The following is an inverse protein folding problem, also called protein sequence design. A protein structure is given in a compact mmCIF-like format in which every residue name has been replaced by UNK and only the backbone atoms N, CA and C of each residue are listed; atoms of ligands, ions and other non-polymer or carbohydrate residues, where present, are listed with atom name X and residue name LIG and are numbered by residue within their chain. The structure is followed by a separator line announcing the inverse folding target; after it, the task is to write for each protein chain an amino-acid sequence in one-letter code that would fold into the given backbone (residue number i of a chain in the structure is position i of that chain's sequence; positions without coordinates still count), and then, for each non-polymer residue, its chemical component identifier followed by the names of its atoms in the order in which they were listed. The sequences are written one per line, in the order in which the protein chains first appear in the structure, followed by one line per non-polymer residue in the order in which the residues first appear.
data_IF_206824255916
#
_entry.id   IF_206824255916
#
_cell.length_a   1.000
_cell.length_b   1.000
_cell.length_c   1.000
_cell.angle_alpha   90.00
_cell.angle_beta   90.00
_cell.angle_gamma   90.00
#
_symmetry.space_group_name_H-M   'P 1'
#
loop_
_entity.id
_entity.type
_entity.pdbx_description
1 polymer ?
#
# COMPACT_ATOMS: atom_id res chain seq x y z
N UNK A 1 -17.38 -5.37 -16.97
CA UNK A 1 -17.16 -3.79 -16.46
C UNK A 1 -15.96 -4.28 -15.61
N UNK A 2 -14.86 -4.65 -15.37
CA UNK A 2 -14.26 -4.70 -13.88
C UNK A 2 -14.94 -4.05 -12.94
N UNK A 3 -15.02 -4.95 -11.69
CA UNK A 3 -14.56 -4.28 -10.16
C UNK A 3 -14.47 -3.28 -10.13
N UNK A 4 -14.56 -2.16 -9.63
CA UNK A 4 -14.07 -1.01 -9.62
C UNK A 4 -12.70 -0.46 -8.76
N UNK A 5 -11.64 -0.80 -9.89
CA UNK A 5 -10.03 -0.82 -10.26
C UNK A 5 -9.55 0.19 -9.46
N UNK A 6 -8.84 0.28 -8.45
CA UNK A 6 -8.15 1.07 -7.86
C UNK A 6 -6.84 1.79 -8.70
N UNK A 7 -6.78 3.35 -8.66
CA UNK A 7 -5.05 3.39 -8.61
C UNK A 7 -4.97 4.51 -7.54
N UNK A 8 -3.61 3.61 -6.80
CA UNK A 8 -3.33 4.22 -5.56
C UNK A 8 -2.48 4.90 -5.50
N UNK A 9 -1.73 6.01 -4.98
CA UNK A 9 -0.69 7.00 -4.99
C UNK A 9 -0.74 7.14 -3.35
N UNK A 10 0.92 7.29 -3.46
CA UNK A 10 1.29 7.92 -2.07
C UNK A 10 1.90 9.10 -2.16
N UNK A 11 1.54 10.27 -1.10
CA UNK A 11 1.65 11.36 -0.65
C UNK A 11 3.15 11.54 0.15
N UNK A 12 3.69 11.62 -0.14
CA UNK A 12 5.18 11.63 1.11
C UNK A 12 5.91 13.04 1.00
N UNK A 13 6.34 13.12 -0.23
CA UNK A 13 7.45 14.34 -0.72
C UNK A 13 6.14 15.49 -1.35
N UNK A 14 6.21 16.58 -0.58
CA UNK A 14 5.11 17.86 -0.50
C UNK A 14 5.69 18.90 -1.68
N UNK A 15 5.76 18.51 -2.59
CA UNK A 15 6.55 19.86 -3.43
C UNK A 15 5.82 19.75 -4.51
N UNK A 16 4.31 19.18 -4.27
CA UNK A 16 3.13 18.72 -5.48
C UNK A 16 2.12 19.16 -4.01
N UNK A 17 1.33 20.51 -4.13
CA UNK A 17 0.07 20.37 -3.21
C UNK A 17 -1.32 19.23 -3.15
N UNK A 18 -1.16 18.65 -1.92
CA UNK A 18 -2.17 17.69 -1.43
C UNK A 18 -3.47 17.72 -2.22
N UNK A 19 -3.88 18.92 -2.84
CA UNK A 19 -5.35 19.49 -3.08
C UNK A 19 -5.27 18.79 -4.35
N UNK A 20 -3.78 18.77 -5.47
CA UNK A 20 -3.67 19.08 -6.82
C UNK A 20 -4.49 17.24 -6.94
N UNK A 21 -4.78 16.38 -5.73
CA UNK A 21 -5.19 15.13 -5.65
C UNK A 21 -6.40 15.07 -5.94
N UNK A 22 -7.72 15.86 -5.59
CA UNK A 22 -8.86 16.49 -5.83
C UNK A 22 -9.10 16.49 -7.49
N UNK A 23 -8.32 17.27 -8.26
CA UNK A 23 -8.22 16.98 -9.59
C UNK A 23 -7.83 16.09 -10.78
N UNK A 24 -6.87 15.08 -10.22
CA UNK A 24 -6.13 13.85 -10.45
C UNK A 24 -6.46 12.66 -10.94
N UNK A 25 -6.49 11.88 -11.80
CA UNK A 25 -7.07 10.37 -11.80
C UNK A 25 -6.80 9.23 -11.02
N UNK A 26 -6.84 9.83 -9.57
CA UNK A 26 -6.68 8.33 -8.60
C UNK A 26 -7.54 8.11 -7.95
N UNK A 27 -7.97 7.36 -7.46
CA UNK A 27 -8.63 6.69 -6.48
C UNK A 27 -8.51 6.89 -4.88
N UNK A 28 -7.43 6.68 -4.41
CA UNK A 28 -6.62 6.49 -3.09
C UNK A 28 -5.80 6.74 -3.09
N UNK A 29 -5.24 7.99 -2.37
CA UNK A 29 -3.83 8.82 -1.85
C UNK A 29 -3.23 8.02 -0.05
N UNK A 30 -2.59 7.47 0.05
CA UNK A 30 -1.94 7.39 0.90
C UNK A 30 -1.01 8.32 1.67
N UNK A 31 -1.32 9.13 2.97
CA UNK A 31 -0.40 9.86 3.38
C UNK A 31 0.67 9.53 4.15
N UNK A 32 2.00 8.93 3.54
CA UNK A 32 3.23 8.50 4.12
C UNK A 32 3.63 9.52 5.46
N UNK A 33 4.13 9.73 6.60
CA UNK A 33 3.74 8.17 7.19
C UNK A 33 3.40 8.57 8.49
N UNK A 34 2.77 7.63 8.78
CA UNK A 34 3.01 7.08 10.84
C UNK A 34 3.77 6.56 11.13
N UNK A 35 4.65 6.72 12.20
CA UNK A 35 6.54 5.91 12.47
C UNK A 35 6.19 6.56 13.80
N UNK A 36 6.90 5.19 14.46
CA UNK A 36 7.53 5.13 15.89
C UNK A 36 8.06 6.18 15.89
N UNK A 37 7.83 7.39 17.01
CA UNK A 37 8.76 7.99 17.63
C UNK A 37 10.02 8.31 17.89
N UNK A 38 11.18 8.95 17.54
CA UNK A 38 12.67 8.71 18.08
C UNK A 38 13.03 8.35 19.57
N UNK A 39 11.73 8.84 20.53
CA UNK A 39 12.15 9.05 21.94
C UNK A 39 11.53 8.04 22.28
N UNK A 40 10.59 7.03 22.33
CA UNK A 40 9.61 6.02 22.33
C UNK A 40 9.03 5.26 21.35
N UNK A 41 9.38 3.91 20.67
CA UNK A 41 8.61 3.30 19.82
C UNK A 41 7.38 2.81 20.17
N UNK A 42 6.99 2.88 21.26
CA UNK A 42 5.55 2.84 21.62
C UNK A 42 4.62 4.11 21.06
N UNK A 43 4.83 5.26 20.59
CA UNK A 43 4.34 6.18 20.61
C UNK A 43 4.40 6.38 19.16
N UNK A 44 3.54 6.57 18.10
CA UNK A 44 3.70 7.19 16.87
C UNK A 44 3.59 8.48 17.07
N UNK A 45 4.09 8.78 15.61
CA UNK A 45 4.18 10.21 14.92
C UNK A 45 3.85 10.30 13.32
N UNK A 46 2.98 11.31 13.49
CA UNK A 46 3.04 11.41 12.01
C UNK A 46 4.60 12.65 11.40
N UNK A 47 5.37 11.71 10.20
CA UNK A 47 5.99 12.27 9.96
C UNK A 47 6.13 13.28 8.71
N UNK A 48 7.39 13.45 8.57
CA UNK A 48 7.85 14.05 6.56
C UNK A 48 7.17 15.15 6.94
N UNK A 49 6.49 15.45 5.77
CA UNK A 49 6.03 16.76 5.25
C UNK A 49 4.28 17.11 5.64
N UNK A 50 3.50 16.03 6.52
CA UNK A 50 2.37 15.92 6.48
C UNK A 50 1.79 16.97 7.47
N UNK A 51 2.26 18.00 7.26
CA UNK A 51 2.02 19.04 8.45
C UNK A 51 0.24 19.08 8.78
N UNK A 52 -0.16 20.05 9.66
CA UNK A 52 -1.39 20.10 10.68
C UNK A 52 -2.35 20.84 9.17
N UNK A 53 -1.38 21.79 8.35
CA UNK A 53 -2.32 22.14 7.04
C UNK A 53 -2.91 21.69 5.89
N UNK A 54 -2.02 20.70 5.77
CA UNK A 54 -2.19 19.81 4.56
C UNK A 54 -3.24 18.43 5.63
N UNK A 55 -3.28 18.20 6.54
CA UNK A 55 -4.06 16.84 6.91
C UNK A 55 -5.19 18.18 7.09
N UNK A 56 -5.69 19.01 7.42
CA UNK A 56 -6.57 19.73 7.23
C UNK A 56 -7.26 19.98 5.94
N UNK A 57 -6.09 20.13 4.98
CA UNK A 57 -7.05 19.48 3.70
C UNK A 57 -7.88 18.23 3.13
N UNK A 58 -7.77 17.13 3.60
CA UNK A 58 -8.04 16.15 3.09
C UNK A 58 -9.49 15.63 3.22
N UNK A 59 -10.89 16.81 4.00
CA UNK A 59 -12.10 17.11 3.10
C UNK A 59 -12.35 17.32 2.07
N UNK A 60 -11.44 18.36 1.32
CA UNK A 60 -11.34 18.89 0.16
C UNK A 60 -10.88 17.86 -1.02
N UNK A 61 -9.76 16.37 -0.67
CA UNK A 61 -9.81 15.74 -1.17
C UNK A 61 -10.46 14.50 -1.42
N UNK A 62 -11.39 14.37 -0.18
CA UNK A 62 -12.22 13.13 -0.43
C UNK A 62 -13.72 14.32 -0.87
N UNK A 63 -14.19 14.90 -0.81
CA UNK A 63 -15.08 15.73 -1.42
C UNK A 63 -15.24 15.71 -2.80
N UNK A 64 -13.83 15.25 -3.64
CA UNK A 64 -13.89 15.35 -5.29
C UNK A 64 -13.95 13.27 -5.45
N UNK A 65 -14.17 12.59 -4.61
CA UNK A 65 -14.56 11.29 -4.19
C UNK A 65 -13.20 10.77 -4.04
N UNK A 66 -12.75 10.92 -3.59
CA UNK A 66 -11.05 9.99 -3.62
C UNK A 66 -11.17 9.63 -1.66
N UNK A 67 -10.65 8.50 -1.48
CA UNK A 67 -10.13 7.74 -0.11
C UNK A 67 -8.74 8.23 -0.03
N UNK A 68 -8.31 8.72 1.02
CA UNK A 68 -7.38 9.13 1.82
C UNK A 68 -6.75 8.13 3.19
N UNK A 69 -5.75 7.68 2.96
CA UNK A 69 -5.50 6.84 3.83
C UNK A 69 -4.29 7.23 4.58
N UNK A 70 -4.20 6.33 5.89
CA UNK A 70 -2.47 6.98 6.40
C UNK A 70 -1.92 6.18 6.28
N UNK A 71 -0.69 5.43 5.92
CA UNK A 71 0.30 4.81 5.80
C UNK A 71 1.03 4.74 7.23
N UNK A 72 1.09 3.43 8.15
CA UNK A 72 1.64 3.24 9.15
C UNK A 72 3.29 2.03 9.00
N UNK A 73 4.11 2.60 8.72
CA UNK A 73 5.70 1.91 8.67
C UNK A 73 6.02 2.77 7.76
N UNK A 74 7.01 2.41 6.52
CA UNK A 74 7.68 2.57 5.36
C UNK A 74 9.30 2.41 5.74
N UNK A 75 10.19 2.05 5.00
CA UNK A 75 11.38 1.41 4.96
C UNK A 75 12.51 2.33 6.19
N UNK A 76 12.01 3.51 6.55
CA UNK A 76 12.77 3.73 7.51
C UNK A 76 12.42 3.47 9.05
N UNK A 77 11.25 2.42 9.16
CA UNK A 77 11.43 1.86 10.39
C UNK A 77 12.43 1.02 10.79
N UNK A 78 12.99 1.02 11.95
CA UNK A 78 14.04 -0.19 11.98
C UNK A 78 13.28 -1.26 12.39
N UNK A 79 13.88 -3.01 12.47
CA UNK A 79 13.93 -3.32 12.96
C UNK A 79 13.46 -3.52 14.47
N UNK A 80 14.71 -3.29 14.96
CA UNK A 80 14.04 -2.72 16.84
C UNK A 80 13.00 -1.92 16.82
N UNK A 81 12.60 -1.14 16.70
CA UNK A 81 11.47 -0.44 16.54
C UNK A 81 10.16 -1.23 16.71
N UNK A 82 10.39 -1.93 15.66
CA UNK A 82 9.09 -2.76 15.21
C UNK A 82 9.30 -3.89 16.20
N UNK A 83 10.49 -4.62 16.62
CA UNK A 83 10.81 -5.44 17.68
C UNK A 83 10.35 -4.65 19.43
N UNK A 84 10.12 -3.10 19.70
CA UNK A 84 9.91 -2.98 20.62
C UNK A 84 8.42 -3.20 20.79
N UNK A 85 7.22 -2.87 19.44
CA UNK A 85 6.15 -2.91 19.33
C UNK A 85 5.48 -4.73 19.85
N UNK A 86 6.30 -5.56 19.59
CA UNK A 86 5.60 -7.37 19.93
C UNK A 86 5.31 -7.13 21.15
N UNK A 87 3.88 -7.27 21.41
CA UNK A 87 3.28 -7.73 22.52
C UNK A 87 2.36 -6.36 22.76
N UNK A 88 2.64 -5.16 21.97
CA UNK A 88 1.91 -4.04 22.16
C UNK A 88 0.61 -2.91 20.98
N UNK A 89 0.60 -4.39 20.15
CA UNK A 89 -0.43 -3.97 19.14
C UNK A 89 -1.62 -3.44 19.27
N UNK A 90 -1.93 -3.84 20.35
CA UNK A 90 -3.55 -3.45 20.38
C UNK A 90 -3.27 -1.53 20.79
N UNK A 91 -2.22 -1.54 21.67
CA UNK A 91 -1.67 0.35 22.02
C UNK A 91 -1.13 0.70 20.44
N UNK A 92 -0.59 0.32 19.70
CA UNK A 92 -0.29 0.76 18.62
C UNK A 92 -1.52 1.23 17.41
N UNK A 93 -2.27 -0.02 17.57
CA UNK A 93 -3.19 0.04 16.76
C UNK A 93 -4.64 0.96 17.31
N UNK A 94 -4.57 1.38 18.31
CA UNK A 94 -5.42 2.53 18.94
C UNK A 94 -4.92 4.07 18.51
N UNK A 95 -3.69 4.32 18.94
CA UNK A 95 -3.35 5.26 18.03
C UNK A 95 -3.59 5.40 16.81
N UNK A 96 -2.85 4.44 15.72
CA UNK A 96 -3.63 4.20 14.20
C UNK A 96 -4.97 4.74 14.25
N UNK A 97 -6.06 4.26 14.74
CA UNK A 97 -7.67 4.78 14.80
C UNK A 97 -7.65 6.05 15.47
N UNK A 98 -6.89 6.52 16.49
CA UNK A 98 -6.80 8.15 16.85
C UNK A 98 -6.43 8.92 15.67
N UNK A 99 -5.65 8.91 14.81
CA UNK A 99 -5.07 9.54 13.71
C UNK A 99 -5.97 9.49 12.87
N UNK A 100 -7.12 8.49 12.27
CA UNK A 100 -8.20 8.31 11.21
C UNK A 100 -9.00 9.21 12.12
N UNK A 101 -9.69 9.52 13.10
CA UNK A 101 -10.70 10.26 13.93
C UNK A 101 -10.19 11.17 14.05
N UNK A 102 -9.15 11.69 14.30
CA UNK A 102 -8.71 13.22 14.38
C UNK A 102 -8.61 13.71 13.05
N UNK A 103 -8.28 13.13 11.70
CA UNK A 103 -7.82 13.89 10.57
C UNK A 103 -8.92 13.34 9.48
N UNK A 104 -10.46 12.33 9.72
CA UNK A 104 -11.72 11.98 9.02
C UNK A 104 -11.22 11.00 8.13
N UNK A 105 -9.68 10.71 8.14
CA UNK A 105 -9.16 9.64 7.66
C UNK A 105 -10.35 8.36 6.68
N UNK A 106 -9.92 7.61 6.04
CA UNK A 106 -10.70 6.70 5.49
C UNK A 106 -10.25 5.22 5.77
N UNK A 107 -9.28 5.25 6.10
CA UNK A 107 -8.60 4.09 6.94
C UNK A 107 -6.73 3.70 7.11
N UNK A 108 -6.04 2.58 7.27
CA UNK A 108 -4.69 2.55 7.31
C UNK A 108 -4.37 1.36 5.94
N UNK A 109 -2.89 1.78 5.87
CA UNK A 109 -2.52 1.37 5.27
C UNK A 109 -0.94 1.31 5.75
N UNK A 110 -0.53 -0.93 5.77
CA UNK A 110 0.47 -0.91 6.52
C UNK A 110 1.80 -1.51 5.77
N UNK A 111 2.79 -0.24 5.65
CA UNK A 111 4.22 -0.45 4.63
C UNK A 111 5.06 -1.49 5.84
N UNK A 112 4.91 -2.50 5.79
CA UNK A 112 5.30 -3.02 6.96
C UNK A 112 7.08 -3.68 5.99
N UNK A 113 8.42 -2.87 5.88
CA UNK A 113 9.06 -3.56 5.67
C UNK A 113 10.31 -4.26 6.10
N UNK A 114 9.79 -4.58 7.43
CA UNK A 114 11.14 -5.56 8.20
C UNK A 114 11.49 -6.68 7.49
N UNK A 115 12.04 -7.12 6.40
CA UNK A 115 12.71 -8.28 6.06
C UNK A 115 13.23 -9.43 6.63
N UNK A 116 14.27 -8.59 7.63
CA UNK A 116 14.87 -9.86 8.58
C UNK A 116 13.99 -10.45 9.19
N UNK A 117 12.56 -9.76 9.74
CA UNK A 117 11.59 -10.22 10.79
C UNK A 117 10.40 -11.34 9.81
N UNK A 118 10.18 -10.78 8.47
CA UNK A 118 9.14 -11.57 8.11
C UNK A 118 10.33 -13.32 7.34
N UNK A 119 11.21 -12.93 7.76
CA UNK A 119 12.19 -13.91 7.06
C UNK A 119 12.74 -15.28 8.27
N UNK A 120 11.86 -14.41 9.89
CA UNK A 120 12.13 -15.38 10.49
C UNK A 120 13.82 -15.32 10.95
N UNK A 121 14.85 -14.16 10.68
CA UNK A 121 16.01 -13.76 10.84
C UNK A 121 15.92 -12.57 11.42
N UNK A 122 15.19 -12.59 12.77
CA UNK A 122 15.31 -10.99 13.60
C UNK A 122 14.82 -11.18 14.98
N UNK A 123 15.02 -10.84 15.99
CA UNK A 123 14.99 -10.95 17.45
C UNK A 123 13.25 -11.08 17.75
N UNK A 124 12.16 -11.53 16.69
CA UNK A 124 11.01 -11.49 16.61
C UNK A 124 10.41 -12.07 15.21
N UNK A 125 9.03 -12.53 15.58
CA UNK A 125 8.16 -13.11 14.16
C UNK A 125 7.27 -12.46 14.03
N UNK A 126 8.05 -11.93 12.65
CA UNK A 126 7.05 -10.59 12.02
C UNK A 126 5.79 -10.82 11.14
N UNK A 127 5.71 -12.69 11.00
CA UNK A 127 4.22 -12.75 10.75
C UNK A 127 3.23 -12.38 11.59
N UNK A 128 3.81 -13.49 12.92
CA UNK A 128 2.64 -12.87 14.31
C UNK A 128 2.53 -12.08 14.50
N UNK A 129 3.56 -10.62 14.25
CA UNK A 129 3.25 -9.55 14.76
C UNK A 129 2.16 -8.67 13.51
N UNK A 130 2.62 -8.87 12.41
CA UNK A 130 1.91 -8.52 11.33
C UNK A 130 0.05 -9.27 11.49
N UNK A 131 0.21 -10.08 11.67
CA UNK A 131 -1.61 -10.98 11.92
C UNK A 131 -1.59 -9.97 13.16
N UNK A 132 -1.72 -9.65 14.18
CA UNK A 132 -1.57 -8.95 15.28
C UNK A 132 -2.03 -7.69 15.53
N UNK A 133 -1.54 -7.12 14.68
CA UNK A 133 -1.20 -6.03 14.48
C UNK A 133 -2.60 -5.45 13.38
N UNK A 134 -3.07 -6.22 12.52
CA UNK A 134 -3.93 -5.93 11.73
C UNK A 134 -5.50 -6.37 12.04
N UNK A 135 -5.68 -7.43 13.08
CA UNK A 135 -6.57 -7.67 13.63
C UNK A 135 -6.91 -6.64 14.71
N UNK A 136 -6.12 -6.25 15.56
CA UNK A 136 -5.93 -4.84 16.60
C UNK A 136 -6.19 -3.09 15.55
N UNK A 137 -5.82 -3.58 14.42
CA UNK A 137 -6.15 -1.92 13.86
C UNK A 137 -7.42 -2.37 13.38
N UNK A 138 -8.30 -3.53 12.51
CA UNK A 138 -9.50 -3.32 11.84
C UNK A 138 -10.34 -3.69 13.51
N UNK A 139 -10.35 -3.86 14.35
CA UNK A 139 -10.91 -3.79 16.07
C UNK A 139 -10.97 -2.66 16.43
N UNK A 140 -10.14 -1.86 16.43
CA UNK A 140 -10.00 -0.10 16.46
C UNK A 140 -10.49 0.50 15.64
N UNK A 141 -10.52 0.41 14.52
CA UNK A 141 -11.52 1.49 13.34
C UNK A 141 -12.83 0.76 13.07
N UNK A 142 -13.14 -0.25 13.60
CA UNK A 142 -14.51 -0.43 13.54
C UNK A 142 -15.53 0.52 15.18
N UNK A 143 -14.24 0.83 16.05
CA UNK A 143 -14.55 2.00 17.13
C UNK A 143 -14.60 2.97 16.78
N UNK A 144 -14.36 3.39 15.53
CA UNK A 144 -14.27 4.95 14.68
C UNK A 144 -15.31 5.06 13.89
N UNK A 145 -15.82 4.09 12.71
CA UNK A 145 -16.78 4.06 12.27
C UNK A 145 -16.87 2.79 11.32
N UNK A 146 -18.06 2.67 10.60
CA UNK A 146 -18.23 1.63 9.55
C UNK A 146 -17.11 2.41 8.70
N UNK A 147 -17.13 1.19 7.54
CA UNK A 147 -15.95 1.48 5.72
C UNK A 147 -15.27 1.92 6.18
N UNK A 148 -14.39 1.68 7.14
CA UNK A 148 -12.73 1.79 7.38
C UNK A 148 -12.30 1.05 6.68
N UNK A 149 -11.12 1.34 5.91
CA UNK A 149 -10.07 0.49 5.07
C UNK A 149 -8.57 0.25 5.40
N UNK A 150 -8.47 -1.25 5.43
CA UNK A 150 -7.00 -1.98 5.31
C UNK A 150 -6.50 -2.34 4.16
N UNK A 151 -5.61 -1.48 4.57
CA UNK A 151 -4.23 -2.14 2.82
C UNK A 151 -3.00 -2.60 3.46
N UNK A 152 -2.26 -3.35 2.85
CA UNK A 152 -0.85 -3.41 3.27
C UNK A 152 0.20 -3.37 1.70
N UNK A 153 1.26 -3.43 2.20
CA UNK A 153 2.40 -2.92 0.69
C UNK A 153 3.58 -3.65 1.36
N UNK A 154 3.24 -5.28 0.69
CA UNK A 154 4.16 -5.79 0.75
C UNK A 154 4.86 -5.84 -0.69
N UNK A 155 6.40 -6.47 -0.08
CA UNK A 155 7.14 -6.82 -1.36
C UNK A 155 7.42 -7.69 -2.15
N UNK A 156 7.34 -8.02 -2.96
CA UNK A 156 7.17 -9.28 -4.00
C UNK A 156 7.27 -10.41 -3.41
N UNK A 157 9.01 -10.52 -2.55
CA UNK A 157 9.48 -11.92 -1.91
C UNK A 157 8.73 -12.25 -0.82
N UNK A 158 8.35 -11.60 -0.18
CA UNK A 158 7.01 -11.72 1.02
C UNK A 158 6.13 -12.98 0.51
N UNK A 159 5.94 -12.96 -0.42
CA UNK A 159 4.55 -13.47 -1.04
C UNK A 159 4.86 -14.62 -2.29
N UNK A 160 5.98 -14.96 -2.48
CA UNK A 160 6.25 -16.00 -3.54
C UNK A 160 5.46 -17.26 -3.56
N UNK A 161 4.80 -17.46 -4.71
CA UNK A 161 4.55 -19.22 -4.98
C UNK A 161 5.91 -19.96 -4.67
N UNK A 162 5.48 -21.38 -4.28
CA UNK A 162 6.57 -22.49 -4.55
C UNK A 162 7.56 -22.68 -6.16
N UNK A 163 6.85 -22.22 -6.79
CA UNK A 163 7.82 -22.10 -7.98
C UNK A 163 9.27 -20.67 -7.76
N UNK A 164 9.33 -19.95 -6.75
CA UNK A 164 9.94 -18.63 -6.99
C UNK A 164 11.28 -19.67 -5.82
N UNK A 165 12.75 -19.74 -6.25
CA UNK A 165 13.31 -20.65 -5.13
C UNK A 165 13.67 -19.32 -4.36
N UNK A 166 13.97 -19.13 -3.09
CA UNK A 166 14.35 -18.31 -2.51
C UNK A 166 13.39 -16.49 -1.64
N UNK A 167 12.46 -17.05 -2.10
CA UNK A 167 10.85 -15.95 -1.79
C UNK A 167 10.36 -16.94 -0.64
N UNK A 168 9.77 -15.77 0.13
CA UNK A 168 8.89 -16.60 1.20
C UNK A 168 7.83 -16.29 1.11
N UNK A 169 6.88 -17.28 2.22
CA UNK A 169 5.55 -16.97 1.77
C UNK A 169 4.24 -16.64 3.06
N UNK A 170 5.58 -15.67 4.27
CA UNK A 170 4.77 -15.64 5.09
C UNK A 170 3.57 -14.63 4.94
N UNK A 171 3.33 -13.75 3.78
CA UNK A 171 1.96 -13.06 3.62
C UNK A 171 0.98 -13.85 3.49
N UNK A 172 1.10 -14.91 2.63
CA UNK A 172 -0.06 -16.00 2.21
C UNK A 172 -0.68 -16.45 3.50
N UNK A 173 0.09 -16.73 4.44
CA UNK A 173 0.00 -17.01 5.76
C UNK A 173 -1.02 -15.63 6.70
N UNK A 174 0.06 -14.44 6.57
CA UNK A 174 -0.90 -13.27 7.19
C UNK A 174 -1.88 -13.25 6.36
N UNK A 175 -1.92 -13.19 5.09
CA UNK A 175 -3.43 -12.87 4.35
C UNK A 175 -4.31 -14.16 4.76
N UNK A 176 -3.98 -14.97 4.96
CA UNK A 176 -4.97 -16.35 5.75
C UNK A 176 -5.28 -16.13 6.75
N UNK A 177 -4.67 -15.67 8.16
CA UNK A 177 -4.78 -15.77 8.98
C UNK A 177 -5.60 -14.26 9.66
N UNK A 178 -5.70 -13.27 9.37
CA UNK A 178 -5.96 -12.27 8.87
C UNK A 178 -7.75 -12.38 8.53
N UNK A 179 -8.30 -13.27 7.74
CA UNK A 179 -9.26 -13.81 7.89
C UNK A 179 -10.43 -12.32 6.93
N UNK A 180 -10.19 -11.64 5.69
CA UNK A 180 -10.40 -10.89 4.92
C UNK A 180 -10.48 -9.63 5.69
N UNK A 181 -9.58 -9.44 6.79
CA UNK A 181 -9.49 -8.18 7.28
C UNK A 181 -8.80 -7.29 6.60
N UNK A 182 -7.81 -7.48 5.68
CA UNK A 182 -7.12 -6.70 4.70
C UNK A 182 -7.87 -6.46 3.45
N UNK A 183 -8.40 -5.07 2.73
CA UNK A 183 -8.96 -5.42 1.77
C UNK A 183 -8.46 -5.47 0.34
N UNK A 184 -6.92 -4.99 0.58
CA UNK A 184 -6.28 -5.03 -0.56
C UNK A 184 -4.56 -5.10 -0.16
N UNK A 185 -3.79 -5.82 -1.62
CA UNK A 185 -2.18 -5.31 -1.04
C UNK A 185 -1.91 -4.58 -2.36
N UNK A 186 -0.87 -3.79 -2.24
CA UNK A 186 -0.37 -2.42 -2.63
C UNK A 186 1.29 -3.13 -2.82
N UNK A 187 1.40 -4.37 -4.29
CA UNK A 187 2.30 -4.90 -4.42
C UNK A 187 3.72 -4.30 -5.19
N UNK A 188 4.66 -4.03 -3.93
CA UNK A 188 5.75 -3.24 -4.60
C UNK A 188 6.49 -3.80 -5.43
N UNK A 189 6.45 -3.48 -7.10
CA UNK A 189 7.16 -4.51 -7.71
C UNK A 189 8.23 -3.27 -8.17
N UNK A 190 9.38 -3.12 -7.44
CA UNK A 190 9.84 -2.34 -7.08
C UNK A 190 11.22 -2.57 -6.18
N UNK A 191 12.38 -2.47 -6.19
CA UNK A 191 13.79 -2.97 -5.16
C UNK A 191 13.85 -4.17 -5.14
N UNK A 192 13.04 -5.02 -6.01
CA UNK A 192 13.32 -6.69 -5.10
C UNK A 192 13.76 -6.95 -7.18
N UNK A 193 15.39 -7.10 -7.25
CA UNK A 193 15.55 -8.13 -8.06
C UNK A 193 14.92 -9.35 -8.23
N UNK A 194 14.20 -9.86 -9.55
CA UNK A 194 13.50 -11.00 -9.91
C UNK A 194 12.30 -10.74 -9.59
N UNK A 195 11.51 -9.40 -9.60
CA UNK A 195 10.17 -9.34 -9.64
C UNK A 195 10.24 -7.35 -10.29
N UNK A 196 11.16 -7.49 -10.81
CA UNK A 196 11.02 -6.04 -11.75
C UNK A 196 10.24 -5.76 -12.70
N UNK A 197 10.86 -6.42 -13.61
CA UNK A 197 11.01 -6.47 -15.05
C UNK A 197 9.64 -6.65 -15.28
N UNK A 198 8.67 -6.46 -16.42
CA UNK A 198 7.19 -6.43 -16.85
C UNK A 198 6.68 -7.77 -16.83
N UNK A 199 7.52 -8.58 -17.73
CA UNK A 199 7.23 -10.30 -17.53
C UNK A 199 7.28 -10.81 -16.18
N UNK A 200 8.26 -10.77 -15.19
CA UNK A 200 8.40 -11.10 -13.46
C UNK A 200 7.31 -10.44 -13.28
N UNK A 201 6.97 -9.25 -13.16
CA UNK A 201 5.71 -8.88 -12.23
C UNK A 201 4.41 -9.05 -12.92
N UNK A 202 3.94 -9.68 -14.29
CA UNK A 202 2.52 -10.55 -14.71
C UNK A 202 3.01 -11.75 -14.00
N UNK A 203 3.89 -12.50 -14.14
CA UNK A 203 3.97 -13.44 -13.84
C UNK A 203 3.67 -14.18 -12.31
N UNK A 204 4.19 -13.55 -11.53
CA UNK A 204 4.22 -13.21 -10.27
C UNK A 204 2.72 -13.04 -9.54
N UNK A 205 1.86 -11.95 -10.30
CA UNK A 205 0.68 -11.41 -10.17
C UNK A 205 -0.42 -12.18 -10.31
N UNK A 206 -0.11 -13.41 -11.63
CA UNK A 206 -0.71 -14.41 -11.97
C UNK A 206 -0.65 -15.47 -10.91
N UNK A 207 0.68 -15.80 -10.54
CA UNK A 207 0.70 -16.48 -9.10
C UNK A 207 0.01 -16.20 -8.17
N UNK A 208 -0.20 -15.13 -7.65
CA UNK A 208 -1.19 -14.95 -6.66
C UNK A 208 -2.52 -14.51 -6.79
N UNK A 209 -2.82 -14.80 -8.35
CA UNK A 209 -4.62 -14.64 -8.21
C UNK A 209 -4.78 -16.48 -8.04
N UNK A 210 -3.77 -16.88 -8.78
CA UNK A 210 -4.09 -18.56 -9.11
C UNK A 210 -3.90 -19.39 -7.66
N UNK A 211 -2.89 -18.66 -6.83
CA UNK A 211 -2.88 -19.29 -5.49
C UNK A 211 -2.17 -20.78 -5.72
N UNK A 212 -1.74 -21.39 -4.31
CA UNK A 212 -1.37 -22.74 -4.22
C UNK A 212 -1.96 -23.74 -2.74
N UNK A 213 -1.09 -24.76 -2.91
CA UNK A 213 -1.57 -25.63 -1.64
C UNK A 213 -1.33 -24.72 -0.19
N UNK A 214 -2.14 -24.13 0.43
CA UNK A 214 -2.58 -23.40 1.49
C UNK A 214 -2.60 -22.20 1.54
N UNK A 215 -2.81 -21.52 -0.02
CA UNK A 215 -3.20 -20.26 0.13
C UNK A 215 -4.12 -20.04 -1.51
N UNK A 216 -5.17 -19.86 -1.32
CA UNK A 216 -6.46 -20.02 -2.10
C UNK A 216 -6.45 -18.99 -3.15
N UNK A 217 -5.51 -17.72 -3.12
CA UNK A 217 -5.17 -17.10 -4.05
C UNK A 217 -5.76 -15.60 -4.16
N UNK A 218 -5.56 -14.29 -4.43
CA UNK A 218 -6.24 -13.10 -4.15
C UNK A 218 -7.60 -13.09 -5.57
N UNK A 219 -8.59 -12.22 -5.05
CA UNK A 219 -9.32 -11.89 -6.43
C UNK A 219 -8.64 -10.93 -6.75
N UNK A 220 -9.20 -10.32 -8.20
CA UNK A 220 -8.27 -9.07 -8.52
C UNK A 220 -8.31 -7.70 -8.27
N UNK A 221 -9.77 -7.75 -7.67
CA UNK A 221 -9.71 -6.39 -6.20
C UNK A 221 -8.74 -6.02 -5.54
N UNK A 222 -8.09 -7.39 -5.16
CA UNK A 222 -7.32 -7.63 -3.43
C UNK A 222 -6.24 -7.18 -3.83
N UNK A 223 -5.40 -7.30 -5.32
CA UNK A 223 -4.02 -7.14 -5.56
C UNK A 223 -3.79 -5.91 -6.59
N UNK A 224 -2.82 -5.12 -6.38
CA UNK A 224 -2.42 -3.58 -7.21
C UNK A 224 -1.27 -3.94 -7.49
N UNK A 225 -0.51 -2.99 -8.65
CA UNK A 225 0.33 -3.34 -9.28
C UNK A 225 1.59 -2.26 -8.93
N UNK A 226 2.20 -2.31 -7.97
CA UNK A 226 2.91 -0.98 -7.43
C UNK A 226 4.12 -0.47 -8.53
N UNK A 227 4.34 0.51 -9.02
CA UNK A 227 5.25 0.99 -9.50
C UNK A 227 5.97 2.08 -9.06
N UNK A 228 7.51 2.73 -9.31
CA UNK A 228 7.93 4.08 -8.73
C UNK A 228 7.17 5.14 -10.07
N UNK A 229 6.88 5.97 -9.81
CA UNK A 229 6.30 6.81 -10.69
C UNK A 229 7.73 7.94 -11.49
N UNK A 230 8.43 8.01 -10.51
CA UNK A 230 9.64 8.75 -10.96
C UNK A 230 11.06 7.74 -11.04
N UNK A 231 11.74 8.01 -11.89
CA UNK A 231 12.85 7.34 -11.97
C UNK A 231 13.73 7.40 -11.11
N UNK A 232 14.10 8.35 -9.99
CA UNK A 232 14.56 8.89 -8.91
C UNK A 232 13.71 8.20 -7.51
N UNK A 233 12.85 7.60 -7.63
CA UNK A 233 11.76 7.05 -6.31
C UNK A 233 12.36 6.00 -5.38
N UNK A 234 12.98 5.20 -6.36
CA UNK A 234 13.23 4.07 -6.37
C UNK A 234 14.47 3.58 -6.89
N UNK A 235 15.59 2.57 -5.90
CA UNK A 235 16.94 1.83 -6.42
C UNK A 235 16.46 1.12 -7.75
N UNK A 236 15.58 0.94 -8.20
CA UNK A 236 15.37 -0.25 -9.15
C UNK A 236 13.73 -0.33 -9.59
N UNK A 237 13.32 -0.80 -11.14
CA UNK A 237 12.00 -1.37 -11.02
C UNK A 237 11.51 -0.20 -11.59
N UNK A 238 11.69 0.49 -11.98
CA UNK A 238 10.57 1.98 -12.53
C UNK A 238 11.15 2.05 -14.20
N UNK A 239 10.08 1.90 -14.46
CA UNK A 239 9.48 1.73 -16.41
C UNK A 239 8.85 3.13 -16.37
N UNK A 240 8.60 3.40 -18.14
CA UNK A 240 8.26 4.95 -18.14
C UNK A 240 6.33 4.36 -18.39
N UNK A 241 5.81 5.04 -17.84
CA UNK A 241 4.17 5.19 -17.61
C UNK A 241 3.43 3.82 -18.87
N UNK A 242 3.78 4.54 -19.94
CA UNK A 242 2.91 3.73 -21.45
C UNK A 242 3.48 2.33 -21.13
N UNK A 243 5.07 1.70 -20.73
CA UNK A 243 5.37 0.32 -20.77
C UNK A 243 4.77 0.00 -19.36
N UNK A 244 4.53 0.29 -18.38
CA UNK A 244 3.39 -0.06 -17.29
C UNK A 244 1.82 -0.66 -17.88
N UNK A 245 1.64 0.38 -18.67
CA UNK A 245 0.33 -0.31 -19.95
C UNK A 245 0.41 -1.52 -20.78
N UNK A 246 1.04 -1.16 -21.73
CA UNK A 246 1.78 -2.05 -22.61
C UNK A 246 2.60 -3.36 -22.22
N UNK A 247 3.00 -3.45 -20.89
CA UNK A 247 3.61 -4.54 -20.83
C UNK A 247 3.16 -5.46 -19.92
N UNK A 248 2.10 -4.78 -18.96
CA UNK A 248 1.78 -4.99 -17.79
C UNK A 248 0.18 -5.17 -17.36
N UNK A 249 -0.42 -3.85 -17.39
CA UNK A 249 -1.82 -3.40 -17.50
C UNK A 249 -2.66 -4.47 -18.15
N UNK A 250 -1.84 -4.37 -19.53
CA UNK A 250 -3.00 -5.05 -20.72
C UNK A 250 -2.67 -6.47 -20.88
N UNK A 251 -1.24 -6.83 -20.54
CA UNK A 251 -1.65 -8.72 -20.48
C UNK A 251 -2.14 -9.38 -19.16
N UNK A 252 -2.67 -8.52 -18.08
CA UNK A 252 -3.07 -8.61 -17.14
C UNK A 252 -4.65 -8.47 -17.33
N UNK A 253 -4.94 -7.79 -18.38
CA UNK A 253 -6.79 -7.17 -18.11
C UNK A 253 -7.93 -8.76 -18.77
N UNK A 254 -6.99 -9.69 -19.37
CA UNK A 254 -7.93 -10.72 -19.20
C UNK A 254 -8.39 -11.62 -18.21
N UNK A 255 -6.93 -11.72 -17.28
CA UNK A 255 -7.36 -12.26 -16.47
C UNK A 255 -8.06 -11.43 -14.84
N UNK A 256 -8.58 -10.18 -15.05
CA UNK A 256 -8.24 -9.53 -14.02
C UNK A 256 -7.26 -8.69 -13.56
N UNK A 257 -7.61 -6.97 -13.18
CA UNK A 257 -6.73 -6.66 -12.37
C UNK A 257 -7.45 -5.47 -11.08
N UNK A 258 -7.05 -5.78 -10.17
CA UNK A 258 -6.91 -4.86 -9.33
C UNK A 258 -7.18 -3.37 -9.15
N UNK A 259 -6.18 -2.82 -10.46
CA UNK A 259 -5.74 -1.72 -10.41
C UNK A 259 -3.78 -1.55 -10.70
N UNK A 260 -3.24 -0.50 -9.90
CA UNK A 260 -1.95 0.26 -10.12
C UNK A 260 -2.19 0.85 -8.93
N UNK A 261 -0.52 0.71 -8.31
CA UNK A 261 0.18 1.65 -7.00
C UNK A 261 1.00 2.81 -7.91
N UNK A 262 1.00 3.54 -6.88
CA UNK A 262 2.56 4.74 -7.60
C UNK A 262 3.20 5.19 -6.30
N UNK A 263 4.27 4.70 -5.95
CA UNK A 263 5.71 5.88 -5.47
C UNK A 263 6.26 6.78 -6.32
N UNK A 264 6.51 8.14 -5.66
CA UNK A 264 5.25 8.42 -5.18
C UNK A 264 4.60 9.97 -6.17
N UNK A 265 3.48 10.70 -5.47
CA UNK A 265 2.67 11.98 -6.35
C UNK A 265 3.36 12.70 -6.50
N UNK A 266 4.41 13.45 -5.70
CA UNK A 266 4.55 14.75 -6.14
C UNK A 266 5.79 14.30 -7.18
N UNK A 267 6.02 12.81 -7.70
CA UNK A 267 6.93 12.56 -8.67
C UNK A 267 5.95 12.77 -10.13
N UNK A 268 5.04 13.12 -9.74
CA UNK A 268 3.93 13.50 -11.27
C UNK A 268 2.98 14.60 -11.09
N UNK A 269 4.04 15.84 -11.46
CA UNK A 269 3.50 17.11 -10.78
C UNK A 269 2.07 17.47 -12.06
N UNK A 270 1.86 16.65 -13.20
CA UNK A 270 0.94 16.94 -13.82
C UNK A 270 -0.19 16.10 -13.79
N UNK A 271 -0.18 14.98 -12.76
CA UNK A 271 -1.02 13.86 -13.22
C UNK A 271 -0.73 13.59 -14.34
N UNK A 272 0.08 13.40 -15.26
CA UNK A 272 0.23 12.50 -16.27
C UNK A 272 0.37 10.78 -16.68
N UNK A 273 1.50 10.50 -15.49
CA UNK A 273 1.46 9.32 -15.04
C UNK A 273 0.42 8.90 -14.69
N UNK A 274 -0.78 9.84 -13.79
CA UNK A 274 -1.89 8.64 -13.16
C UNK A 274 -3.12 8.97 -14.18
N UNK A 275 -2.94 9.86 -15.28
CA UNK A 275 -3.92 9.97 -16.66
C UNK A 275 -3.53 8.47 -17.31
N UNK A 276 -2.43 8.33 -17.70
CA UNK A 276 -1.97 6.84 -18.47
C UNK A 276 -1.93 6.22 -17.91
N UNK A 277 -1.68 5.32 -16.43
CA UNK A 277 -2.05 4.59 -15.76
C UNK A 277 -3.61 4.33 -15.50
N UNK A 278 -4.14 5.28 -14.83
CA UNK A 278 -5.58 5.01 -14.85
C UNK A 278 -6.47 4.73 -16.55
N UNK A 279 -6.27 5.47 -17.46
CA UNK A 279 -7.02 5.26 -18.27
C UNK A 279 -7.74 3.94 -18.50
N UNK A 280 -6.42 2.48 -19.17
CA UNK A 280 -7.10 1.10 -18.70
C UNK A 280 -7.31 0.51 -17.82
N UNK A 281 -7.58 1.60 -16.45
CA UNK A 281 -8.17 0.86 -15.37
C UNK A 281 -9.77 1.53 -15.42
N UNK A 282 -10.06 2.84 -16.27
CA UNK A 282 -11.39 3.38 -16.41
C UNK A 282 -11.52 4.15 -15.43
N UNK A 283 -9.62 4.68 -14.80
CA UNK A 283 -9.65 5.56 -13.82
C UNK A 283 -9.81 7.02 -14.14
N UNK A 284 -10.40 7.75 -14.43
CA UNK A 284 -10.25 9.06 -14.98
C UNK A 284 -10.53 10.39 -14.02
N UNK A 285 -10.00 11.30 -14.21
CA UNK A 285 -9.62 12.24 -13.55
C UNK A 285 -11.44 12.80 -13.20
N UNK A 286 -11.67 13.29 -12.50
CA UNK A 286 -13.35 13.79 -11.67
C UNK A 286 -13.36 15.05 -13.24
N UNK A 287 -14.93 14.95 -13.59
CA UNK A 287 -15.63 15.58 -14.97
C UNK A 287 -15.31 17.32 -14.27
N UNK A 288 -14.78 18.35 -15.19
CA UNK A 288 -14.42 19.58 -14.81
C UNK A 288 -16.00 20.11 -14.67
N UNK A 289 -16.67 20.71 -13.49
CA UNK A 289 -17.63 21.41 -13.06
C UNK A 289 -17.77 22.70 -13.52
#
# INVERSE_FOLDING_TARGET
MAEDAKLVVYYNANYTPVLDAAGDALTHLNLAFAIPSASNPLTLEISGNLTSTLLGQVPQVQAAGKKVMLSFGGGTVSSAQYQAMVGNEPAIAAQLAAFVKQYGLDGIDVDYEDSGALMNNSGYNGGEFAITLTNSIHDALAGVGRGKLISHAPQPPYIAGPEYSGGWNVYATIWTETAGKIDWLNMQYYNNPGFNDADQVVAHYQTLLKGWSGFAGLKPKQLLVGKPIGQGDAGSGWIPAADIVSDIIDPLQAGGIGGAMGWQFSSDPTGSWQQTVGAPLGVTPPATV
#
